data_IF_606964636748
#
_entry.id   IF_606964636748
#
_cell.length_a   1.000
_cell.length_b   1.000
_cell.length_c   1.000
_cell.angle_alpha   90.00
_cell.angle_beta   90.00
_cell.angle_gamma   90.00
#
_symmetry.space_group_name_H-M   'P 1'
#
loop_
_entity.id
_entity.type
_entity.pdbx_description
1 polymer ?
#
# COMPACT_ATOMS: atom_id res chain seq x y z
N UNK A 1 -5.72 23.71 1.14
CA UNK A 1 -4.57 24.46 -0.07
C UNK A 1 -4.95 25.55 0.12
N UNK A 2 -6.16 26.21 -0.50
CA UNK A 2 -6.22 27.73 -0.10
C UNK A 2 -5.42 28.55 1.06
N UNK A 3 -5.84 28.01 2.05
CA UNK A 3 -5.30 28.33 3.54
C UNK A 3 -3.96 28.07 3.61
N UNK A 4 -3.18 26.91 3.00
CA UNK A 4 -1.68 26.53 3.40
C UNK A 4 -0.92 27.31 2.38
N UNK A 5 -1.14 28.03 1.38
CA UNK A 5 -0.91 28.83 0.32
C UNK A 5 -0.97 30.25 0.99
N UNK A 6 -2.13 30.29 2.07
CA UNK A 6 -2.12 32.08 2.48
C UNK A 6 -1.11 32.47 3.47
N UNK A 7 -1.25 31.62 4.92
CA UNK A 7 -0.27 31.07 5.50
C UNK A 7 1.54 31.25 5.39
N UNK A 8 1.84 30.30 3.98
CA UNK A 8 2.94 30.65 3.64
C UNK A 8 3.46 32.22 2.61
N UNK A 9 2.32 32.92 2.55
CA UNK A 9 2.81 34.30 1.92
C UNK A 9 2.32 35.05 2.32
N UNK A 10 2.37 34.75 4.17
CA UNK A 10 1.96 35.79 5.38
C UNK A 10 3.38 35.20 6.13
N UNK A 11 3.81 34.41 5.92
CA UNK A 11 4.95 34.04 6.53
C UNK A 11 6.17 34.73 5.85
N UNK A 12 6.36 34.44 4.19
CA UNK A 12 6.93 35.00 3.15
C UNK A 12 7.28 37.04 3.31
N UNK A 13 6.07 37.79 3.65
CA UNK A 13 5.97 38.81 3.87
C UNK A 13 6.42 39.64 5.38
N UNK A 14 6.01 38.38 6.71
CA UNK A 14 7.01 38.41 7.65
C UNK A 14 8.66 38.20 7.95
N UNK A 15 9.09 37.44 6.68
CA UNK A 15 10.49 37.34 6.25
C UNK A 15 11.15 38.46 5.41
N UNK A 16 9.93 39.40 4.76
CA UNK A 16 10.73 40.65 4.14
C UNK A 16 10.35 41.61 5.58
N UNK A 17 9.68 42.06 5.84
CA UNK A 17 9.79 42.88 7.27
C UNK A 17 11.15 42.79 8.13
N UNK A 18 11.46 41.43 8.20
CA UNK A 18 12.41 41.40 9.56
C UNK A 18 13.72 40.67 8.77
N UNK A 19 14.90 41.10 8.37
CA UNK A 19 15.82 40.00 7.60
C UNK A 19 16.68 39.01 8.44
N UNK A 20 15.78 39.18 9.76
CA UNK A 20 16.87 38.01 10.82
C UNK A 20 15.67 37.14 11.13
N UNK A 21 14.56 37.03 10.11
CA UNK A 21 13.59 36.09 10.29
C UNK A 21 13.35 35.28 9.09
N UNK A 22 14.18 35.92 8.10
CA UNK A 22 14.11 35.39 6.34
C UNK A 22 14.45 33.92 6.31
N UNK A 23 15.62 33.97 7.23
CA UNK A 23 16.08 32.35 7.11
C UNK A 23 14.35 30.92 7.81
N UNK A 24 14.16 31.63 8.34
CA UNK A 24 12.92 30.76 9.00
C UNK A 24 11.71 30.16 8.22
N UNK A 25 11.75 31.42 7.47
CA UNK A 25 10.68 31.19 6.95
C UNK A 25 11.12 30.60 5.19
N UNK A 26 11.97 30.82 4.58
CA UNK A 26 12.90 29.84 3.80
C UNK A 26 12.60 28.61 3.70
N UNK A 27 13.36 28.00 5.84
CA UNK A 27 13.40 26.87 5.72
C UNK A 27 11.45 25.97 5.83
N UNK A 28 10.58 26.94 6.24
CA UNK A 28 8.89 26.93 6.40
C UNK A 28 8.65 26.21 4.75
N UNK A 29 8.86 26.83 3.93
CA UNK A 29 8.71 26.80 2.70
C UNK A 29 9.19 25.55 1.98
N UNK A 30 10.67 25.43 2.51
CA UNK A 30 11.06 24.14 2.03
C UNK A 30 10.66 22.72 2.57
N UNK A 31 10.22 22.78 3.85
CA UNK A 31 9.85 21.70 4.67
C UNK A 31 8.73 21.31 4.25
N UNK A 32 7.21 22.86 3.89
CA UNK A 32 6.40 22.95 2.90
C UNK A 32 6.29 22.01 1.76
N UNK A 33 7.07 21.73 0.83
CA UNK A 33 7.31 21.83 -0.07
C UNK A 33 8.15 19.78 0.22
N UNK A 34 8.72 19.81 1.23
CA UNK A 34 9.03 18.33 1.63
C UNK A 34 7.68 17.64 2.18
N UNK A 35 7.00 17.83 2.70
CA UNK A 35 5.38 17.33 3.38
C UNK A 35 5.25 17.28 1.88
N UNK A 36 4.66 17.89 0.97
CA UNK A 36 4.01 18.00 -0.05
C UNK A 36 4.57 16.74 -1.00
N UNK A 37 5.67 16.46 -1.02
CA UNK A 37 6.39 15.11 -1.90
C UNK A 37 5.94 14.31 -1.66
N UNK A 38 6.48 14.00 0.22
CA UNK A 38 6.27 12.71 0.98
C UNK A 38 5.02 11.90 1.10
N UNK A 39 3.94 13.19 1.52
CA UNK A 39 2.73 12.67 1.19
C UNK A 39 2.43 12.01 -0.02
N UNK A 40 2.44 12.62 -1.26
CA UNK A 40 2.03 12.35 -2.46
C UNK A 40 3.03 10.70 -3.11
N UNK A 41 4.31 10.54 -2.30
CA UNK A 41 4.96 9.52 -2.31
C UNK A 41 4.01 8.52 -1.45
N UNK A 42 3.23 8.73 -0.56
CA UNK A 42 2.60 7.73 0.74
C UNK A 42 1.54 7.61 -0.39
N UNK A 43 0.43 8.34 -0.58
CA UNK A 43 -0.80 8.28 -1.40
C UNK A 43 -0.58 7.39 -2.73
N UNK A 44 0.67 7.33 -3.31
CA UNK A 44 1.08 6.12 -4.11
C UNK A 44 1.07 5.03 -3.63
N UNK A 45 1.75 4.94 -2.94
CA UNK A 45 1.98 3.21 -2.10
C UNK A 45 1.12 3.12 -1.22
N UNK A 46 -0.17 3.27 -1.07
CA UNK A 46 -1.13 3.01 -0.52
C UNK A 46 -2.60 2.89 -1.27
N UNK A 47 -1.93 3.40 -2.85
CA UNK A 47 -2.44 3.32 -3.78
C UNK A 47 -2.41 1.67 -4.33
N UNK A 48 -1.19 1.72 -4.59
CA UNK A 48 -0.41 -0.02 -5.12
C UNK A 48 -0.59 -0.26 -4.23
N UNK A 49 -0.88 -0.84 -2.66
CA UNK A 49 -1.32 -1.38 -1.80
C UNK A 49 -3.02 -2.01 -2.23
N UNK A 50 -4.06 -1.07 -2.03
CA UNK A 50 -4.57 -1.49 -2.52
C UNK A 50 -5.07 -1.90 -3.42
N UNK A 51 -4.13 -1.75 -4.62
CA UNK A 51 -4.46 -2.34 -5.98
C UNK A 51 -4.03 -3.99 -6.17
N UNK A 52 -2.74 -3.92 -5.21
CA UNK A 52 -2.23 -5.66 -5.14
C UNK A 52 -3.52 -6.29 -4.15
N UNK A 53 -3.90 -5.49 -2.73
CA UNK A 53 -4.69 -6.52 -2.25
C UNK A 53 -6.28 -6.51 -3.18
N UNK A 54 -6.33 -5.62 -3.79
CA UNK A 54 -7.65 -6.41 -4.61
C UNK A 54 -7.58 -7.52 -5.72
N UNK A 55 -6.56 -7.27 -6.64
CA UNK A 55 -5.44 -8.43 -7.29
C UNK A 55 -5.64 -9.66 -6.50
N UNK A 56 -5.27 -9.59 -5.48
CA UNK A 56 -5.01 -10.83 -4.63
C UNK A 56 -6.56 -11.47 -4.00
N UNK A 57 -7.12 -10.43 -4.02
CA UNK A 57 -8.57 -11.11 -3.32
C UNK A 57 -9.24 -11.39 -4.80
N UNK A 58 -9.12 -10.88 -6.26
CA UNK A 58 -9.75 -12.02 -6.89
C UNK A 58 -9.17 -13.23 -7.33
N UNK A 59 -7.90 -13.37 -7.41
CA UNK A 59 -7.40 -14.22 -7.17
C UNK A 59 -7.43 -15.67 -6.67
N UNK A 60 -7.37 -15.16 -4.86
CA UNK A 60 -8.27 -16.24 -4.06
C UNK A 60 -10.04 -16.57 -4.48
N UNK A 61 -10.72 -15.40 -4.78
CA UNK A 61 -12.13 -15.86 -5.56
C UNK A 61 -11.91 -16.73 -6.51
N UNK A 62 -11.11 -16.48 -7.92
CA UNK A 62 -10.73 -17.36 -8.87
C UNK A 62 -10.26 -18.95 -8.37
N UNK A 63 -9.53 -19.08 -7.01
CA UNK A 63 -9.11 -20.35 -7.02
C UNK A 63 -10.26 -20.97 -6.06
N UNK A 64 -11.25 -20.01 -5.14
CA UNK A 64 -12.06 -20.85 -4.90
C UNK A 64 -12.92 -21.27 -5.67
N UNK A 65 -13.74 -20.59 -6.95
CA UNK A 65 -14.24 -21.24 -8.12
C UNK A 65 -13.77 -22.14 -8.80
N UNK A 66 -12.22 -22.31 -9.03
CA UNK A 66 -11.74 -23.55 -9.36
C UNK A 66 -11.98 -24.93 -8.29
N UNK A 67 -11.48 -24.49 -6.79
CA UNK A 67 -12.12 -25.74 -5.84
C UNK A 67 -13.61 -26.29 -5.79
N UNK A 68 -14.73 -25.31 -6.21
CA UNK A 68 -16.11 -25.50 -6.01
C UNK A 68 -15.76 -26.18 -7.17
N UNK A 69 -15.37 -26.19 -8.50
CA UNK A 69 -15.76 -27.26 -9.47
C UNK A 69 -14.57 -28.33 -9.61
N UNK A 70 -14.05 -28.24 -8.66
CA UNK A 70 -12.66 -29.65 -8.59
C UNK A 70 -14.19 -30.40 -7.64
N UNK A 71 -14.25 -30.24 -6.27
CA UNK A 71 -15.29 -30.87 -5.37
C UNK A 71 -16.76 -31.36 -5.98
N UNK A 72 -17.15 -30.35 -7.00
CA UNK A 72 -18.15 -30.84 -7.96
C UNK A 72 -18.18 -32.44 -8.96
N UNK A 73 -16.89 -32.13 -8.89
CA UNK A 73 -16.67 -33.27 -10.21
C UNK A 73 -16.37 -34.80 -8.51
N UNK A 74 -15.27 -34.51 -7.82
CA UNK A 74 -15.33 -35.52 -7.05
C UNK A 74 -16.91 -35.84 -6.24
N UNK A 75 -17.30 -34.74 -5.65
CA UNK A 75 -18.87 -35.45 -5.49
C UNK A 75 -19.72 -36.27 -6.59
N UNK A 76 -19.49 -36.10 -7.93
CA UNK A 76 -19.85 -36.94 -8.76
C UNK A 76 -19.90 -37.90 -8.93
N UNK A 77 -18.35 -38.33 -8.84
CA UNK A 77 -17.78 -39.20 -8.50
C UNK A 77 -17.88 -40.07 -7.42
N UNK A 78 -18.43 -40.20 -6.15
CA UNK A 78 -18.79 -40.68 -5.09
C UNK A 78 -20.36 -41.25 -5.36
N UNK A 79 -20.79 -40.09 -6.34
CA UNK A 79 -23.03 -40.63 -6.56
C UNK A 79 -22.41 -41.93 -7.64
N UNK A 80 -21.73 -41.74 -8.43
CA UNK A 80 -21.73 -42.41 -9.19
C UNK A 80 -21.20 -43.91 -9.08
N UNK A 81 -20.27 -44.24 -7.82
CA UNK A 81 -20.24 -44.96 -7.10
C UNK A 81 -21.34 -45.79 -6.45
N UNK A 82 -22.27 -44.60 -6.04
CA UNK A 82 -23.47 -45.32 -5.03
C UNK A 82 -24.78 -46.00 -5.75
N UNK A 83 -24.70 -45.42 -7.49
CA UNK A 83 -25.54 -46.34 -8.54
C UNK A 83 -24.82 -47.43 -9.25
N UNK A 84 -26.08 -48.43 -9.65
CA UNK A 84 -25.25 -49.07 -10.59
C UNK A 84 -25.86 -48.98 -12.05
N UNK A 85 -25.58 -49.14 -12.57
CA UNK A 85 -25.80 -48.69 -13.74
C UNK A 85 -25.87 -49.90 -15.31
N UNK A 86 -27.14 -49.70 -15.98
CA UNK A 86 -27.38 -50.42 -16.64
C UNK A 86 -26.27 -50.88 -17.93
N UNK A 87 -25.50 -49.54 -18.37
CA UNK A 87 -24.32 -49.29 -19.11
C UNK A 87 -23.09 -49.05 -18.53
N UNK A 88 -22.46 -50.36 -18.11
CA UNK A 88 -21.35 -50.50 -17.38
C UNK A 88 -20.16 -49.44 -18.55
N UNK A 89 -19.89 -49.80 -19.62
CA UNK A 89 -19.24 -49.20 -20.10
C UNK A 89 -19.04 -47.21 -20.58
N UNK A 90 -20.92 -46.49 -20.40
CA UNK A 90 -21.25 -45.44 -20.13
C UNK A 90 -21.02 -44.57 -19.12
N UNK A 91 -20.51 -45.18 -17.68
CA UNK A 91 -20.71 -45.19 -16.93
C UNK A 91 -19.03 -44.65 -16.38
N UNK A 92 -18.02 -45.84 -17.13
CA UNK A 92 -17.08 -45.69 -16.98
C UNK A 92 -16.46 -44.37 -17.83
N UNK A 93 -16.54 -44.26 -18.59
CA UNK A 93 -16.25 -43.18 -19.66
C UNK A 93 -16.81 -41.79 -18.95
N UNK A 94 -17.72 -41.52 -18.06
CA UNK A 94 -18.27 -40.05 -17.35
C UNK A 94 -17.10 -40.34 -15.74
N UNK A 95 -16.93 -41.44 -15.30
CA UNK A 95 -15.91 -41.37 -14.27
C UNK A 95 -14.70 -40.96 -14.41
N UNK A 96 -14.00 -41.72 -15.39
CA UNK A 96 -13.25 -41.25 -16.52
C UNK A 96 -12.58 -39.92 -16.68
N UNK A 97 -13.94 -39.24 -17.12
CA UNK A 97 -13.68 -37.71 -17.41
C UNK A 97 -13.93 -36.62 -16.08
N UNK A 98 -14.60 -37.34 -15.24
CA UNK A 98 -15.10 -36.59 -13.94
C UNK A 98 -13.79 -36.25 -13.18
N UNK A 99 -12.87 -37.86 -13.15
CA UNK A 99 -11.65 -37.91 -12.69
C UNK A 99 -10.29 -36.84 -13.80
N UNK A 100 -10.48 -37.01 -14.41
CA UNK A 100 -9.50 -35.86 -15.29
C UNK A 100 -9.90 -34.26 -15.51
N UNK A 101 -11.23 -33.63 -15.03
CA UNK A 101 -11.54 -33.37 -14.64
C UNK A 101 -10.87 -32.55 -13.48
N UNK A 102 -11.60 -33.60 -12.48
CA UNK A 102 -10.85 -33.13 -10.87
C UNK A 102 -9.34 -32.91 -10.95
N UNK A 103 -8.73 -33.69 -11.79
CA UNK A 103 -7.52 -33.91 -11.72
C UNK A 103 -6.51 -32.55 -12.57
N UNK A 104 -7.29 -31.94 -13.20
CA UNK A 104 -6.82 -30.88 -13.87
C UNK A 104 -6.78 -29.71 -13.23
N UNK A 105 -7.91 -29.66 -12.65
CA UNK A 105 -8.51 -28.37 -11.72
C UNK A 105 -7.62 -28.45 -10.43
N UNK A 106 -7.02 -29.60 -9.87
CA UNK A 106 -6.35 -29.22 -8.48
C UNK A 106 -4.81 -29.00 -9.44
N UNK A 107 -4.60 -29.13 -10.72
CA UNK A 107 -3.00 -28.73 -11.09
C UNK A 107 -3.13 -27.30 -11.47
N UNK A 108 -4.05 -26.94 -11.84
CA UNK A 108 -4.78 -25.73 -11.88
C UNK A 108 -4.89 -24.72 -10.33
N UNK A 109 -4.74 -25.23 -9.61
CA UNK A 109 -5.24 -24.46 -8.56
C UNK A 109 -3.48 -24.10 -7.38
N UNK A 110 -2.40 -25.03 -7.96
CA UNK A 110 -1.33 -24.78 -7.55
C UNK A 110 -0.37 -23.83 -8.06
N UNK A 111 -1.09 -23.10 -9.11
CA UNK A 111 -0.44 -21.84 -10.27
C UNK A 111 -1.55 -20.64 -9.62
N UNK A 112 -2.36 -20.92 -9.58
CA UNK A 112 -3.29 -19.56 -9.03
C UNK A 112 -3.16 -19.17 -7.62
N UNK A 113 -2.90 -20.26 -6.78
CA UNK A 113 -2.41 -20.42 -5.01
C UNK A 113 -1.16 -19.47 -4.89
N UNK A 114 -0.23 -19.96 -5.89
CA UNK A 114 0.96 -19.38 -5.74
C UNK A 114 1.05 -17.67 -6.39
N UNK A 115 0.40 -17.20 -7.68
CA UNK A 115 0.12 -15.95 -8.06
C UNK A 115 -0.92 -15.61 -6.78
N UNK A 116 -1.96 -15.92 -6.04
CA UNK A 116 -2.23 -14.94 -5.14
C UNK A 116 -1.60 -15.09 -3.63
N UNK A 117 -0.76 -15.48 -3.45
CA UNK A 117 0.44 -15.37 -2.23
C UNK A 117 1.11 -14.29 -2.88
N UNK A 118 1.99 -14.28 -4.23
CA UNK A 118 3.02 -13.13 -4.58
C UNK A 118 2.16 -11.53 -4.38
N UNK A 119 0.66 -11.64 -4.76
CA UNK A 119 0.11 -10.37 -5.27
C UNK A 119 -0.32 -10.24 -3.38
N UNK A 120 -0.14 -10.72 -2.79
CA UNK A 120 -0.75 -10.89 -0.92
C UNK A 120 0.96 -10.06 -0.89
N UNK A 121 2.38 -11.13 -0.79
CA UNK A 121 3.39 -10.31 -0.48
C UNK A 121 3.77 -8.75 -1.18
N UNK A 122 3.27 -8.43 -2.41
CA UNK A 122 3.77 -7.42 -3.05
C UNK A 122 3.01 -6.53 -2.65
N UNK A 123 1.57 -6.58 -2.23
CA UNK A 123 0.52 -5.49 -1.48
C UNK A 123 1.74 -5.26 -0.06
N UNK A 124 2.24 -6.08 0.68
CA UNK A 124 2.23 -6.10 2.13
C UNK A 124 3.76 -5.56 1.91
N UNK A 125 4.45 -5.38 0.83
CA UNK A 125 5.70 -4.55 0.73
C UNK A 125 4.97 -3.27 0.10
N UNK A 126 4.02 -3.11 -0.43
CA UNK A 126 3.42 -1.90 -0.90
C UNK A 126 3.26 -0.81 0.36
N UNK A 127 2.18 -1.61 1.41
CA UNK A 127 2.45 -1.29 2.54
C UNK A 127 3.29 -0.64 3.62
N UNK A 128 4.18 -1.15 3.85
CA UNK A 128 5.53 -1.00 4.36
C UNK A 128 6.22 0.04 3.88
N UNK A 129 6.51 0.07 2.87
CA UNK A 129 6.58 1.14 2.10
C UNK A 129 6.16 2.47 2.38
N UNK A 130 4.62 2.65 2.01
CA UNK A 130 3.44 3.26 2.72
C UNK A 130 3.86 3.96 4.30
N UNK A 131 3.47 3.20 5.13
CA UNK A 131 4.19 3.06 6.84
C UNK A 131 5.46 4.03 6.55
N UNK A 132 6.42 3.49 5.76
CA UNK A 132 7.97 4.63 6.26
C UNK A 132 7.26 6.45 5.70
N UNK A 133 6.61 6.44 4.46
CA UNK A 133 5.93 7.53 4.04
C UNK A 133 5.68 8.50 5.02
N UNK A 134 4.03 7.86 5.61
CA UNK A 134 3.01 8.47 6.49
C UNK A 134 4.12 8.69 8.03
N UNK A 135 4.73 8.40 8.47
CA UNK A 135 6.08 8.05 9.62
C UNK A 135 6.77 9.59 9.03
N UNK A 136 7.41 9.45 8.25
CA UNK A 136 8.21 10.40 7.50
C UNK A 136 7.17 12.21 7.62
N UNK A 137 6.29 11.61 7.62
CA UNK A 137 5.21 13.00 6.65
C UNK A 137 4.43 13.52 7.96
N UNK A 138 4.26 12.68 8.91
CA UNK A 138 4.42 13.17 10.44
C UNK A 138 5.56 14.02 11.34
N UNK A 139 6.64 13.15 11.01
CA UNK A 139 7.72 14.31 11.63
C UNK A 139 8.00 15.56 10.94
N UNK A 140 7.73 15.41 9.53
CA UNK A 140 7.90 16.55 8.66
C UNK A 140 6.96 17.83 9.05
N UNK A 141 5.99 17.56 9.27
CA UNK A 141 4.63 18.13 10.13
C UNK A 141 4.65 18.56 11.35
N UNK A 142 5.30 18.03 12.25
CA UNK A 142 5.82 18.23 13.41
C UNK A 142 6.89 19.77 13.12
N UNK A 143 7.84 19.22 12.33
CA UNK A 143 8.85 20.19 12.06
C UNK A 143 8.32 21.70 11.55
N UNK A 144 7.33 21.69 10.61
CA UNK A 144 6.78 22.71 10.34
C UNK A 144 6.20 23.36 11.16
N UNK A 145 5.20 22.57 12.12
CA UNK A 145 4.62 23.47 13.44
C UNK A 145 5.88 23.94 14.55
N UNK A 146 6.76 23.13 14.64
CA UNK A 146 7.93 24.14 15.77
C UNK A 146 8.59 25.18 15.17
N UNK A 147 8.73 25.21 13.94
CA UNK A 147 9.51 26.33 12.62
C UNK A 147 8.50 27.20 12.63
N UNK A 148 7.28 27.04 12.67
CA UNK A 148 6.30 28.09 12.13
C UNK A 148 6.33 28.87 14.10
N UNK A 149 6.66 28.60 15.53
CA UNK A 149 6.66 28.48 16.64
C UNK A 149 7.92 29.32 16.72
N UNK A 150 8.97 29.01 16.06
CA UNK A 150 10.05 30.03 16.14
C UNK A 150 9.94 31.17 15.77
N UNK A 151 9.05 31.42 14.68
CA UNK A 151 8.72 32.84 13.85
C UNK A 151 7.71 33.74 14.59
N UNK A 152 7.07 33.03 15.56
CA UNK A 152 6.12 33.68 16.75
C UNK A 152 6.99 34.00 17.61
N UNK A 153 7.81 33.28 18.16
CA UNK A 153 8.52 33.32 19.65
C UNK A 153 9.57 33.88 19.40
N UNK A 154 10.57 34.70 17.99
CA UNK A 154 11.52 35.35 17.91
C UNK A 154 12.77 34.01 18.65
N UNK A 155 12.62 32.65 18.83
CA UNK A 155 13.96 31.85 19.73
C UNK A 155 14.00 30.96 18.88
N UNK A 156 15.17 31.16 18.48
CA UNK A 156 16.41 30.58 17.34
C UNK A 156 16.15 28.37 17.59
N UNK A 157 15.72 28.19 19.38
CA UNK A 157 15.64 26.87 19.93
C UNK A 157 14.88 25.96 19.10
N UNK A 158 13.50 27.12 18.79
CA UNK A 158 11.94 26.42 18.22
C UNK A 158 12.83 26.04 16.81
N UNK A 159 13.63 26.83 16.02
CA UNK A 159 14.29 26.70 14.65
C UNK A 159 15.00 25.69 14.73
N UNK A 160 15.77 25.32 15.31
CA UNK A 160 16.93 24.20 15.22
C UNK A 160 16.36 22.82 16.12
N UNK A 161 15.50 23.17 16.15
CA UNK A 161 14.41 21.44 16.81
C UNK A 161 13.28 21.11 15.79
N UNK A 162 12.99 22.26 15.39
CA UNK A 162 12.49 21.60 14.00
C UNK A 162 13.28 21.45 12.70
N UNK A 163 14.29 21.73 12.27
CA UNK A 163 15.12 21.41 11.18
C UNK A 163 15.57 19.55 12.04
N UNK A 164 16.02 19.72 13.25
CA UNK A 164 16.49 17.92 13.61
C UNK A 164 15.03 17.49 13.12
N UNK A 165 13.75 17.63 13.24
CA UNK A 165 12.75 17.23 13.24
C UNK A 165 12.43 16.28 11.91
N UNK A 166 12.99 18.14 10.91
CA UNK A 166 12.56 17.45 9.41
C UNK A 166 13.61 16.70 8.81
N UNK A 167 14.71 16.66 9.26
CA UNK A 167 15.75 15.89 9.33
C UNK A 167 15.65 14.23 9.35
N UNK A 168 14.99 13.85 10.49
CA UNK A 168 14.30 12.94 10.50
C UNK A 168 13.44 12.26 10.33
N UNK A 169 12.29 13.54 9.98
CA UNK A 169 11.38 12.88 9.11
C UNK A 169 11.85 12.36 7.20
N UNK A 170 12.94 13.52 6.76
CA UNK A 170 13.10 12.55 5.78
C UNK A 170 14.37 11.82 5.55
N UNK A 171 14.92 11.25 6.55
CA UNK A 171 15.91 10.12 7.03
C UNK A 171 14.84 9.07 6.99
N UNK A 172 13.78 8.96 7.54
CA UNK A 172 12.68 8.18 7.85
C UNK A 172 12.37 7.87 6.14
N UNK A 173 11.47 9.15 5.35
CA UNK A 173 10.96 8.60 4.09
C UNK A 173 11.67 8.08 3.31
N UNK A 174 13.23 8.72 3.29
CA UNK A 174 14.44 7.92 2.61
C UNK A 174 14.00 6.64 2.42
N UNK A 175 14.16 5.98 3.87
CA UNK A 175 14.10 4.08 3.88
C UNK A 175 12.85 3.71 3.04
N UNK A 176 11.84 4.45 3.41
CA UNK A 176 10.60 3.53 2.41
C UNK A 176 10.95 3.97 0.96
N UNK A 177 11.62 4.81 0.26
CA UNK A 177 12.15 4.61 -0.99
C UNK A 177 13.29 3.58 -1.38
N UNK A 178 13.94 3.04 -0.35
CA UNK A 178 15.47 1.90 -0.50
C UNK A 178 14.71 0.83 -0.31
N UNK A 179 13.00 0.74 -0.10
CA UNK A 179 12.69 -0.77 0.34
C UNK A 179 12.10 -1.57 -1.29
N UNK A 180 12.97 -1.72 -1.63
CA UNK A 180 12.60 -2.81 -2.98
C UNK A 180 12.16 -3.85 -2.88
#
# INVERSE_FOLDING_TARGET
MSDELSELQENAEHGRENPSLAPISVTMAILAVCVAVVSLMGHRSHTEELLMQNRATDQWAYYQAKNIRRHNYEMGLDLLALVEFKDKTQADKVREKYKNEADRYTKEQAGIEEQAKDLEAEAARAQRKADRYDLGEVFLEIALVITSLALLSRKQIFWFLGLLSGVAGLAIAATGHLMH
#
